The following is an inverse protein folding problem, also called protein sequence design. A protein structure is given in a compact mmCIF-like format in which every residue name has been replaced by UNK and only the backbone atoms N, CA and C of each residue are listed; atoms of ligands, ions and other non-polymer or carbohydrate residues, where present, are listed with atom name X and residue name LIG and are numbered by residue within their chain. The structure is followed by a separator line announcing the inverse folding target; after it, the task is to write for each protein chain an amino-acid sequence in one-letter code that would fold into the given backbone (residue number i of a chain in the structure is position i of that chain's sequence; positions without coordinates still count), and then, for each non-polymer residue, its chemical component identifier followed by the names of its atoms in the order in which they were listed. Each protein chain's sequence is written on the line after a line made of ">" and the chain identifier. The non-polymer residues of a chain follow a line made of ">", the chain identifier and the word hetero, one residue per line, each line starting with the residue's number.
data_IF_347387537786
#
_entry.id   IF_347387537786
#
_cell.length_a   1.000
_cell.length_b   1.000
_cell.length_c   1.000
_cell.angle_alpha   90.00
_cell.angle_beta   90.00
_cell.angle_gamma   90.00
#
_symmetry.space_group_name_H-M   'P 1'
#
loop_
_entity.id
_entity.type
_entity.pdbx_description
1 polymer ?
#
# COMPACT_ATOMS: atom_id res chain seq x y z
N UNK A 1 6.70 -5.42 9.22
CA UNK A 1 7.09 -4.21 8.62
C UNK A 1 5.67 -3.04 8.87
N UNK A 2 5.97 -1.90 9.51
CA UNK A 2 5.07 -0.69 9.42
C UNK A 2 5.13 0.07 8.29
N UNK A 3 3.52 -0.06 7.64
CA UNK A 3 3.14 1.15 6.58
C UNK A 3 2.68 2.22 6.82
N UNK A 4 2.85 3.40 6.67
CA UNK A 4 2.05 4.89 6.61
C UNK A 4 1.74 5.77 5.62
N UNK A 5 1.26 5.97 4.74
CA UNK A 5 1.44 7.28 3.77
C UNK A 5 0.04 7.51 2.95
N UNK A 6 0.13 8.20 2.01
CA UNK A 6 -0.31 8.31 1.00
C UNK A 6 -0.60 6.63 -0.16
N UNK A 7 -1.86 6.39 -0.30
CA UNK A 7 -2.15 5.65 -1.37
C UNK A 7 -2.65 6.32 -2.35
N UNK A 8 -1.37 6.18 -3.36
CA UNK A 8 -1.21 7.21 -4.66
C UNK A 8 -2.20 6.41 -5.94
N UNK A 9 -1.89 4.89 -5.81
CA UNK A 9 -2.39 3.87 -6.74
C UNK A 9 -1.77 2.54 -6.96
N UNK A 10 -1.59 2.06 -7.57
CA UNK A 10 -1.16 0.69 -8.24
C UNK A 10 -0.22 0.78 -9.21
N UNK A 11 0.79 -0.59 -9.14
CA UNK A 11 1.32 -0.96 -10.29
C UNK A 11 1.65 -2.39 -10.34
N UNK A 12 1.33 -2.72 -11.70
CA UNK A 12 1.29 -4.38 -12.19
C UNK A 12 2.88 -4.62 -12.32
N UNK A 13 3.35 -6.01 -11.50
CA UNK A 13 4.82 -6.25 -12.35
C UNK A 13 4.88 -7.53 -12.10
N UNK A 14 6.15 -8.64 -12.15
CA UNK A 14 5.67 -9.94 -12.31
C UNK A 14 5.53 -10.58 -11.26
N UNK A 15 5.73 -9.96 -10.10
CA UNK A 15 5.44 -11.07 -8.58
C UNK A 15 4.05 -10.50 -8.65
N UNK A 16 3.07 -9.55 -8.98
CA UNK A 16 1.84 -9.36 -8.66
C UNK A 16 1.43 -7.89 -8.90
N UNK A 17 0.35 -7.34 -8.36
CA UNK A 17 -0.07 -6.14 -8.07
C UNK A 17 0.15 -5.91 -6.56
N UNK A 18 0.98 -4.21 -7.15
CA UNK A 18 1.52 -3.98 -5.24
C UNK A 18 0.50 -2.43 -5.39
N UNK A 19 0.43 -2.05 -4.13
CA UNK A 19 -0.32 -0.60 -3.93
C UNK A 19 1.43 0.08 -3.99
N UNK A 20 1.02 1.42 -3.88
CA UNK A 20 1.99 2.39 -4.11
C UNK A 20 1.40 3.08 -2.98
N UNK A 21 2.63 3.54 -2.05
CA UNK A 21 2.00 4.28 -0.42
C UNK A 21 3.40 5.17 -0.62
N UNK A 22 2.75 6.48 -1.00
CA UNK A 22 3.93 7.63 -0.89
C UNK A 22 4.15 8.09 0.73
N UNK A 23 5.15 8.69 0.95
CA UNK A 23 5.36 9.49 2.12
C UNK A 23 5.92 10.89 1.21
N UNK A 24 6.77 11.61 2.18
CA UNK A 24 6.97 12.86 1.77
C UNK A 24 8.10 13.04 0.87
N UNK A 25 9.47 11.91 0.91
CA UNK A 25 10.54 12.03 -0.55
C UNK A 25 10.81 10.70 -0.80
N UNK A 26 9.71 9.82 -0.54
CA UNK A 26 10.18 7.73 -0.74
C UNK A 26 8.96 7.45 -1.17
N UNK A 27 8.91 6.46 -1.54
CA UNK A 27 7.50 5.62 -1.85
C UNK A 27 7.82 3.90 -1.29
N UNK A 28 6.73 3.10 -0.98
CA UNK A 28 6.87 1.72 -0.61
C UNK A 28 5.92 0.95 -1.47
N UNK A 29 6.21 0.23 -1.78
CA UNK A 29 5.58 -0.98 -2.55
C UNK A 29 5.16 -1.85 -1.79
N UNK A 30 3.61 -2.15 -1.58
CA UNK A 30 3.40 -3.40 -0.41
C UNK A 30 2.08 -4.18 -1.19
N UNK A 31 2.15 -5.27 -1.26
CA UNK A 31 1.54 -6.49 -1.80
C UNK A 31 -0.52 -5.58 -1.81
N UNK A 32 -0.65 -5.29 -2.87
CA UNK A 32 -2.41 -5.00 -2.91
C UNK A 32 -3.12 -5.84 -2.11
N UNK A 33 -4.59 -4.86 -1.68
CA UNK A 33 -5.10 -5.88 -1.24
C UNK A 33 -6.66 -4.86 -1.59
N UNK A 34 -7.80 -5.27 -1.90
CA UNK A 34 -9.19 -4.42 -2.48
C UNK A 34 -9.73 -4.09 -1.60
N UNK A 35 -9.13 -4.33 -0.41
CA UNK A 35 -10.09 -2.95 1.22
C UNK A 35 -9.35 -1.51 1.04
N UNK A 36 -8.36 -1.47 0.32
CA UNK A 36 -7.69 0.76 0.34
C UNK A 36 -8.34 1.11 -1.19
N UNK A 37 -9.08 0.25 -2.18
CA UNK A 37 -9.62 0.94 -3.45
C UNK A 37 -10.41 2.20 -3.09
N UNK A 38 -10.84 2.24 -1.89
CA UNK A 38 -11.50 3.38 -1.62
C UNK A 38 -11.00 4.80 -0.70
N UNK A 39 -9.36 4.01 -0.93
CA UNK A 39 -8.82 5.13 0.34
C UNK A 39 -7.32 5.45 -0.88
N UNK A 40 -7.75 5.84 -2.47
CA UNK A 40 -7.01 6.77 -3.68
C UNK A 40 -7.52 8.02 -3.11
N UNK A 41 -6.12 8.13 -3.09
CA UNK A 41 -5.63 9.47 -2.32
C UNK A 41 -5.61 10.02 -1.21
N UNK A 42 -5.90 9.36 -0.64
CA UNK A 42 -5.93 9.08 1.13
C UNK A 42 -4.67 8.88 1.45
N UNK A 43 -4.69 8.56 3.28
CA UNK A 43 -3.59 8.21 4.27
C UNK A 43 -4.31 6.95 4.74
N UNK A 44 -3.43 6.13 4.36
CA UNK A 44 -3.64 4.48 5.38
C UNK A 44 -2.47 4.17 5.64
N UNK A 45 -2.98 3.38 6.61
CA UNK A 45 -1.66 2.70 7.73
C UNK A 45 -2.02 1.47 7.82
N UNK A 46 -0.45 0.28 7.95
CA UNK A 46 -1.10 -1.11 7.97
C UNK A 46 0.78 -1.66 8.55
N UNK A 47 0.24 -3.20 8.64
CA UNK A 47 1.42 -3.62 8.83
C UNK A 47 1.47 -5.16 7.46
N UNK A 48 2.68 -4.99 7.52
CA UNK A 48 3.51 -5.88 6.02
C UNK A 48 3.93 -7.29 6.77
N UNK A 49 3.93 -8.54 6.62
CA UNK A 49 3.32 -9.77 7.19
C UNK A 49 3.34 -10.83 6.29
N UNK A 50 4.31 -11.63 6.08
CA UNK A 50 4.09 -12.91 5.19
C UNK A 50 3.70 -13.11 3.85
N UNK A 51 4.01 -11.65 3.38
CA UNK A 51 3.85 -11.31 1.88
C UNK A 51 2.40 -10.95 1.47
N UNK A 52 1.50 -10.25 2.88
CA UNK A 52 0.65 -9.97 2.61
C UNK A 52 0.48 -8.50 3.30
N UNK A 53 -0.33 -7.59 3.38
CA UNK A 53 -0.64 -6.49 4.44
C UNK A 53 -2.08 -6.37 5.50
N UNK A 54 -1.97 -5.68 6.80
CA UNK A 54 -2.92 -5.80 6.91
C UNK A 54 -3.01 -4.25 7.49
N UNK A 55 -4.69 -3.83 6.61
CA UNK A 55 -4.61 -2.18 6.92
C UNK A 55 -5.53 -1.83 8.01
N UNK A 56 -5.29 -1.03 8.20
CA UNK A 56 -5.65 0.13 9.61
C UNK A 56 -6.70 1.19 8.62
N UNK A 57 -7.96 1.25 8.44
CA UNK A 57 -8.79 2.22 7.61
C UNK A 57 -9.17 3.09 8.60
#
# INVERSE_FOLDING_TARGET
>A
ENVSGKFTGTVQITSGKFAIVEKAHEFTLVPWRPVIDRQLGREVMGVVQGGSVSWQL
#
